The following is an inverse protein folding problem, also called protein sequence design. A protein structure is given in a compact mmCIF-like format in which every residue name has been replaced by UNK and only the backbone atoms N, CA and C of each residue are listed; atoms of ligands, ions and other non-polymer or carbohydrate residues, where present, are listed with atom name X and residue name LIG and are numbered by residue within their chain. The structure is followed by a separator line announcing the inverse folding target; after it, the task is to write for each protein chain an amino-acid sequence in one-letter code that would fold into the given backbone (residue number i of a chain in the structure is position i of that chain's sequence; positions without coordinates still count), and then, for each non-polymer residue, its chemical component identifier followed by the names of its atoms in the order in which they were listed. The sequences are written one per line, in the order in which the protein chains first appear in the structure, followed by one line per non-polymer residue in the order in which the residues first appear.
data_IF_103574072030
#
_entry.id   IF_103574072030
#
_cell.length_a   1.000
_cell.length_b   1.000
_cell.length_c   1.000
_cell.angle_alpha   90.00
_cell.angle_beta   90.00
_cell.angle_gamma   90.00
#
_symmetry.space_group_name_H-M   'P 1'
#
loop_
_entity.id
_entity.type
_entity.pdbx_description
1 polymer ?
#
# COMPACT_ATOMS: atom_id res chain seq x y z
N UNK A 1 20.37 -11.07 11.36
CA UNK A 1 19.19 -11.33 11.83
C UNK A 1 17.97 -9.55 11.79
N UNK A 2 17.88 -9.56 11.09
CA UNK A 2 16.81 -8.02 10.60
C UNK A 2 15.76 -8.52 9.87
N UNK A 3 16.04 -9.34 8.96
CA UNK A 3 14.95 -9.54 7.69
C UNK A 3 14.06 -10.33 8.55
N UNK A 4 13.85 -11.70 9.29
CA UNK A 4 12.97 -12.00 10.00
C UNK A 4 12.16 -11.17 10.59
N UNK A 5 12.68 -10.36 11.74
CA UNK A 5 12.10 -9.32 12.21
C UNK A 5 11.18 -8.22 11.39
N UNK A 6 11.39 -7.66 10.71
CA UNK A 6 10.54 -6.81 9.53
C UNK A 6 9.87 -7.56 8.74
N UNK A 7 10.10 -9.00 8.90
CA UNK A 7 8.78 -9.41 7.62
C UNK A 7 7.88 -10.08 8.71
N UNK A 8 8.41 -10.47 10.28
CA UNK A 8 7.09 -10.74 11.19
C UNK A 8 6.27 -9.51 11.38
N UNK A 9 6.45 -8.49 11.67
CA UNK A 9 6.40 -7.33 12.12
C UNK A 9 5.07 -6.70 10.68
N UNK A 10 6.04 -6.46 9.55
CA UNK A 10 5.00 -6.77 8.37
C UNK A 10 3.50 -7.64 8.70
N UNK A 11 3.82 -8.81 8.74
CA UNK A 11 2.84 -9.92 8.77
C UNK A 11 1.83 -9.55 9.61
N UNK A 12 2.33 -8.60 11.08
CA UNK A 12 1.18 -8.61 11.96
C UNK A 12 0.65 -7.73 12.05
N UNK A 13 0.69 -6.60 10.98
CA UNK A 13 0.47 -5.54 10.36
C UNK A 13 -0.98 -5.86 9.75
N UNK A 14 -0.48 -6.36 8.62
CA UNK A 14 -2.11 -7.59 7.95
C UNK A 14 -2.68 -7.92 8.65
N UNK A 15 -2.16 -8.84 9.14
CA UNK A 15 -3.16 -10.02 9.99
C UNK A 15 -3.53 -9.46 11.55
N UNK A 16 -5.08 -9.08 11.40
CA UNK A 16 -6.14 -9.05 12.61
C UNK A 16 -6.90 -10.09 12.91
N UNK A 17 -6.58 -10.71 14.12
CA UNK A 17 -7.48 -11.51 14.76
C UNK A 17 -7.60 -13.02 13.73
N UNK A 18 -6.69 -13.22 13.22
CA UNK A 18 -6.04 -14.67 11.90
C UNK A 18 -6.78 -14.20 10.90
N UNK A 19 -7.49 -12.96 10.42
CA UNK A 19 -7.69 -12.99 9.37
C UNK A 19 -6.93 -11.65 8.43
N UNK A 20 -6.32 -11.76 7.17
CA UNK A 20 -5.84 -11.15 6.28
C UNK A 20 -6.81 -10.04 6.25
N UNK A 21 -6.79 -8.77 6.97
CA UNK A 21 -6.99 -7.59 6.60
C UNK A 21 -6.18 -6.60 5.76
N UNK A 22 -7.10 -6.58 4.39
CA UNK A 22 -6.16 -5.66 3.59
C UNK A 22 -6.87 -4.12 3.52
N UNK A 23 -6.76 -3.41 4.32
CA UNK A 23 -7.86 -2.35 4.30
C UNK A 23 -6.71 -1.39 3.42
N UNK A 24 -8.08 -0.67 1.79
CA UNK A 24 -6.96 0.30 1.07
C UNK A 24 -6.64 1.68 1.42
N UNK A 25 -7.39 2.01 2.73
CA UNK A 25 -7.31 3.20 3.51
C UNK A 25 -5.83 2.90 4.08
N UNK A 26 -5.33 2.12 4.71
CA UNK A 26 -4.20 2.22 5.36
C UNK A 26 -2.73 2.09 4.17
N UNK A 27 -1.80 2.85 4.79
CA UNK A 27 -0.78 3.28 3.88
C UNK A 27 0.17 2.18 3.80
N UNK A 28 0.15 1.78 5.04
CA UNK A 28 1.27 0.06 4.61
C UNK A 28 0.34 -0.84 4.07
N UNK A 29 -0.70 -0.51 3.58
CA UNK A 29 -1.53 -1.64 2.94
C UNK A 29 -1.08 -1.70 1.33
N UNK A 30 -1.54 -0.09 1.00
CA UNK A 30 -1.18 0.34 -0.21
C UNK A 30 0.13 0.56 -1.32
N UNK A 31 0.95 0.84 -0.21
CA UNK A 31 2.22 0.59 -0.53
C UNK A 31 2.93 -1.06 -0.57
N UNK A 32 2.32 -1.80 0.34
CA UNK A 32 2.88 -3.28 0.07
C UNK A 32 2.37 -4.42 -0.73
N UNK A 33 0.79 -3.86 -1.67
CA UNK A 33 0.13 -4.31 -2.37
C UNK A 33 0.24 -4.79 -3.84
N UNK A 34 1.26 -5.51 -4.37
CA UNK A 34 1.21 -5.80 -5.77
C UNK A 34 0.09 -5.86 -6.45
N UNK A 35 -0.30 -6.92 -6.41
CA UNK A 35 -1.08 -7.53 -7.30
C UNK A 35 -2.49 -8.22 -6.35
N UNK A 36 -3.88 -7.32 -7.27
CA UNK A 36 -5.42 -8.14 -6.65
C UNK A 36 -5.67 -8.75 -7.52
N UNK A 37 -7.25 -9.81 -7.18
CA UNK A 37 -7.61 -9.82 -8.29
C UNK A 37 -7.35 -10.32 -9.44
N UNK A 38 -6.24 -11.25 -9.68
CA UNK A 38 -5.70 -11.17 -10.76
C UNK A 38 -4.67 -10.13 -11.41
N UNK A 39 -4.95 -9.16 -10.69
CA UNK A 39 -4.48 -7.64 -11.46
C UNK A 39 -3.46 -7.08 -11.01
N UNK A 40 -2.36 -6.09 -11.62
CA UNK A 40 -1.25 -5.42 -10.92
C UNK A 40 -2.08 -4.32 -10.49
N UNK A 41 -1.75 -3.48 -9.39
CA UNK A 41 -2.50 -2.37 -8.38
C UNK A 41 -1.40 -1.33 -8.00
N UNK A 42 -0.48 -2.00 -7.91
CA UNK A 42 0.99 -1.19 -7.61
C UNK A 42 0.97 0.12 -8.57
N UNK A 43 1.29 0.89 -8.63
CA UNK A 43 1.50 2.45 -9.24
C UNK A 43 3.31 1.96 -10.02
N UNK A 44 4.30 2.14 -9.62
CA UNK A 44 5.99 1.17 -9.71
C UNK A 44 5.60 0.46 -10.16
N UNK A 45 4.85 -0.97 -9.87
CA UNK A 45 5.15 -1.81 -10.79
C UNK A 45 3.82 -1.93 -12.46
N UNK A 46 2.83 -1.00 -12.65
CA UNK A 46 2.09 -0.51 -13.77
C UNK A 46 2.82 0.17 -14.34
N UNK A 47 4.23 0.82 -14.16
CA UNK A 47 4.83 1.51 -14.52
C UNK A 47 6.16 1.00 -15.25
N UNK A 48 6.54 0.26 -14.49
CA UNK A 48 7.81 -0.75 -14.93
C UNK A 48 7.30 -1.77 -15.91
N UNK A 49 5.81 -2.14 -16.35
CA UNK A 49 5.10 -3.32 -16.96
C UNK A 49 5.00 -2.16 -18.22
N UNK A 50 5.09 -0.81 -17.84
CA UNK A 50 4.76 -0.53 -19.49
C UNK A 50 2.85 0.36 -19.37
N UNK A 51 2.33 -0.22 -17.99
CA UNK A 51 1.14 -0.35 -18.27
C UNK A 51 0.58 0.80 -17.37
N UNK A 52 -0.71 1.67 -18.24
CA UNK A 52 -0.56 2.68 -17.53
C UNK A 52 -1.46 2.56 -16.00
N UNK A 53 -1.14 3.05 -14.89
CA UNK A 53 -1.96 3.06 -13.46
C UNK A 53 -3.21 3.22 -14.04
N UNK A 54 -4.05 2.22 -13.21
CA UNK A 54 -5.74 2.76 -13.11
C UNK A 54 -5.62 3.56 -12.24
N UNK A 55 -6.13 4.91 -12.69
CA UNK A 55 -6.44 6.24 -12.70
C UNK A 55 -6.52 5.96 -10.96
N UNK A 56 -5.53 6.53 -9.87
CA UNK A 56 -5.28 6.87 -8.66
C UNK A 56 -6.10 8.04 -8.42
N UNK A 57 -7.65 7.57 -7.47
CA UNK A 57 -8.06 8.79 -6.84
C UNK A 57 -7.52 9.46 -5.75
N UNK A 58 -7.25 10.90 -6.23
CA UNK A 58 -6.62 11.81 -5.81
C UNK A 58 -6.42 11.76 -4.49
N UNK A 59 -6.05 11.29 -3.45
CA UNK A 59 -6.78 12.16 -2.06
C UNK A 59 -4.90 11.77 -0.87
N UNK A 60 -4.01 12.73 -1.84
CA UNK A 60 -3.13 13.30 -0.69
C UNK A 60 -2.81 14.72 -1.15
N UNK A 61 -3.30 15.88 -0.36
CA UNK A 61 -3.30 16.81 -0.29
C UNK A 61 -2.77 16.92 1.02
N UNK A 62 -1.43 17.49 0.57
CA UNK A 62 -0.60 18.35 1.93
C UNK A 62 -1.97 19.29 2.51
N UNK A 63 -2.01 19.04 3.53
CA UNK A 63 -2.94 20.24 4.48
C UNK A 63 -2.03 21.39 4.81
N UNK A 64 -2.74 22.81 4.62
CA UNK A 64 -1.92 23.74 4.21
C UNK A 64 -1.01 24.29 5.48
N UNK A 65 0.24 25.58 5.07
CA UNK A 65 0.44 25.66 6.82
C UNK A 65 -0.65 27.11 6.80
N UNK A 66 -0.83 26.81 8.47
CA UNK A 66 -1.66 28.15 8.71
C UNK A 66 -0.61 29.46 9.13
N UNK A 67 -1.01 30.22 8.18
CA UNK A 67 -0.42 31.89 8.80
C UNK A 67 -1.47 32.26 9.68
N UNK A 68 -1.08 33.26 10.43
CA UNK A 68 -2.28 34.14 11.16
C UNK A 68 -0.94 34.93 11.60
#
# INVERSE_FOLDING_TARGET
MMYGRNVATCLAHLVRQGELKLDDDDPIVRETIIARDGRVVHPRVLEALGEAPLAQPATQTPAAPKEG
#
